data_IF_361423732752
#
_entry.id   IF_361423732752
#
_cell.length_a   1.000
_cell.length_b   1.000
_cell.length_c   1.000
_cell.angle_alpha   90.00
_cell.angle_beta   90.00
_cell.angle_gamma   90.00
#
_symmetry.space_group_name_H-M   'P 1'
#
loop_
_entity.id
_entity.type
_entity.pdbx_description
1 polymer ?
#
# COMPACT_ATOMS: atom_id res chain seq x y z
N UNK A 1 -5.34 -20.04 3.85
CA UNK A 1 -5.60 -20.01 4.97
C UNK A 1 -4.74 -19.07 5.98
N UNK A 2 -5.19 -18.01 6.58
CA UNK A 2 -4.65 -17.82 7.46
C UNK A 2 -3.08 -16.41 7.31
N UNK A 3 -2.61 -16.89 6.17
CA UNK A 3 -1.54 -16.44 5.40
C UNK A 3 -2.13 -14.93 5.18
N UNK A 4 -2.50 -14.63 4.61
CA UNK A 4 -2.91 -13.73 4.17
C UNK A 4 -2.35 -12.26 5.24
N UNK A 5 -2.74 -12.35 6.17
CA UNK A 5 -2.14 -11.33 7.29
C UNK A 5 -1.34 -11.20 6.98
N UNK A 6 -0.38 -12.19 7.38
CA UNK A 6 1.17 -12.56 7.61
C UNK A 6 2.06 -11.95 6.11
N UNK A 7 1.20 -12.14 5.04
CA UNK A 7 1.56 -11.84 3.80
C UNK A 7 1.34 -9.60 3.40
N UNK A 8 0.65 -9.45 4.42
CA UNK A 8 0.27 -7.88 4.22
C UNK A 8 1.81 -7.37 5.07
N UNK A 9 2.14 -8.19 6.30
CA UNK A 9 2.69 -7.92 7.25
C UNK A 9 4.32 -7.59 6.75
N UNK A 10 4.57 -8.73 6.32
CA UNK A 10 5.70 -8.63 5.78
C UNK A 10 5.46 -8.25 4.18
N UNK A 11 4.58 -7.32 3.06
CA UNK A 11 4.89 -6.51 2.39
C UNK A 11 5.65 -5.27 2.73
N UNK A 12 4.41 -4.52 3.97
CA UNK A 12 4.80 -3.55 4.73
C UNK A 12 5.94 -3.35 5.06
N UNK A 13 6.68 -4.63 5.85
CA UNK A 13 8.05 -4.47 6.40
C UNK A 13 9.10 -4.83 5.33
N UNK A 14 8.67 -5.29 3.84
CA UNK A 14 10.04 -5.34 3.04
C UNK A 14 10.19 -4.10 2.36
N UNK A 15 8.58 -3.22 2.13
CA UNK A 15 8.51 -1.78 0.74
C UNK A 15 9.40 -1.28 1.87
N UNK A 16 9.15 -0.75 3.66
CA UNK A 16 10.06 0.21 4.04
C UNK A 16 11.14 -0.29 4.21
N UNK A 17 11.93 -1.41 4.28
CA UNK A 17 12.96 -2.06 3.80
C UNK A 17 13.69 -1.55 2.18
N UNK A 18 12.43 -1.49 1.48
CA UNK A 18 13.18 -1.34 0.16
C UNK A 18 13.25 -2.19 -0.62
N UNK A 19 13.04 -3.48 -0.16
CA UNK A 19 13.41 -4.97 -0.82
C UNK A 19 11.87 -4.84 -2.03
N UNK A 20 12.03 -4.21 -2.87
CA UNK A 20 11.05 -4.09 -3.99
C UNK A 20 10.90 -5.66 -4.34
N UNK A 21 11.07 -6.47 -4.79
CA UNK A 21 11.37 -7.95 -5.48
C UNK A 21 10.30 -8.76 -4.30
N UNK A 22 10.56 -8.85 -3.64
CA UNK A 22 10.02 -9.17 -2.33
C UNK A 22 8.53 -8.91 -2.02
N UNK A 23 8.36 -7.71 -2.23
CA UNK A 23 6.80 -7.25 -2.07
C UNK A 23 6.17 -7.71 -3.42
N UNK A 24 6.88 -7.25 -4.99
CA UNK A 24 6.62 -8.17 -5.92
C UNK A 24 6.38 -9.54 -6.23
N UNK A 25 6.58 -10.37 -5.27
CA UNK A 25 6.88 -11.67 -5.52
C UNK A 25 5.30 -12.23 -4.66
N UNK A 26 5.32 -10.63 -3.77
CA UNK A 26 3.57 -11.26 -2.86
C UNK A 26 2.56 -10.74 -4.17
N UNK A 27 2.84 -10.61 -5.31
CA UNK A 27 1.06 -10.40 -6.27
C UNK A 27 1.35 -10.93 -7.00
N UNK A 28 0.12 -11.12 -7.64
CA UNK A 28 -0.70 -12.19 -8.50
C UNK A 28 -0.21 -11.15 -9.81
N UNK A 29 0.47 -12.06 -10.57
CA UNK A 29 0.82 -11.47 -11.73
C UNK A 29 -0.63 -10.43 -12.68
N UNK A 30 -1.91 -10.26 -12.38
CA UNK A 30 -2.72 -9.55 -12.86
C UNK A 30 -3.10 -8.70 -12.02
N UNK A 31 -2.04 -8.17 -10.59
CA UNK A 31 -2.47 -6.94 -9.87
C UNK A 31 -2.84 -5.87 -10.27
N UNK A 32 -3.53 -5.05 -9.20
CA UNK A 32 -3.68 -3.75 -9.42
C UNK A 32 -3.55 -2.86 -8.38
N UNK A 33 -2.86 -1.82 -8.43
CA UNK A 33 -2.21 -1.25 -7.48
C UNK A 33 -2.10 0.32 -7.67
N UNK A 34 -2.70 0.63 -6.82
CA UNK A 34 -3.11 2.20 -6.62
C UNK A 34 -2.09 2.95 -6.79
N UNK A 35 -2.06 3.86 -8.01
CA UNK A 35 -1.23 4.94 -8.11
C UNK A 35 -1.43 5.85 -6.83
N UNK A 36 -0.92 6.04 -6.00
CA UNK A 36 -0.79 7.43 -4.96
C UNK A 36 -0.20 8.97 -5.60
N UNK A 37 0.59 8.74 -6.59
CA UNK A 37 1.11 9.67 -6.72
C UNK A 37 0.37 10.46 -8.06
N UNK A 38 -0.31 9.66 -8.93
CA UNK A 38 -1.26 9.86 -10.00
C UNK A 38 -2.96 9.68 -10.53
N UNK A 39 -3.02 8.94 -9.35
CA UNK A 39 -4.37 8.78 -9.42
C UNK A 39 -4.56 7.13 -10.19
N UNK A 40 -5.35 6.92 -10.34
CA UNK A 40 -5.94 5.34 -10.99
C UNK A 40 -4.99 4.31 -10.58
N UNK A 41 -4.42 3.43 -11.27
CA UNK A 41 -3.81 2.03 -10.94
C UNK A 41 -3.00 1.66 -12.00
N UNK A 42 -1.73 0.98 -11.41
CA UNK A 42 -0.92 0.69 -12.20
C UNK A 42 -1.04 -0.82 -12.51
N UNK A 43 -0.87 -1.54 -13.15
CA UNK A 43 -1.36 -3.17 -13.81
C UNK A 43 -0.18 -4.62 -13.23
N UNK A 44 0.04 -5.10 -13.49
CA UNK A 44 1.10 -6.26 -13.70
C UNK A 44 2.33 -5.77 -12.75
N UNK A 45 3.05 -6.81 -12.51
CA UNK A 45 4.59 -6.87 -12.10
C UNK A 45 5.21 -5.37 -12.65
N UNK A 46 5.47 -5.54 -13.66
CA UNK A 46 6.44 -4.53 -14.41
C UNK A 46 5.84 -3.10 -14.25
N UNK A 47 4.65 -2.98 -14.11
CA UNK A 47 4.06 -1.44 -13.49
C UNK A 47 4.19 -1.11 -12.73
N UNK A 48 4.08 -1.73 -11.77
CA UNK A 48 3.92 -2.07 -10.59
C UNK A 48 5.77 -1.12 -9.74
N UNK A 49 6.88 -2.14 -10.46
CA UNK A 49 7.94 -2.32 -10.62
C UNK A 49 8.28 -0.82 -10.95
N UNK A 50 8.19 -0.91 -12.17
CA UNK A 50 8.40 1.00 -12.97
C UNK A 50 7.84 2.09 -11.78
N UNK A 51 6.50 1.64 -11.39
CA UNK A 51 6.40 2.97 -10.53
C UNK A 51 6.62 3.15 -9.63
N UNK A 52 7.06 1.67 -8.85
CA UNK A 52 8.42 2.22 -7.48
C UNK A 52 9.24 2.84 -8.02
N UNK A 53 10.41 2.03 -8.64
CA UNK A 53 11.34 2.86 -9.19
C UNK A 53 11.68 4.28 -9.36
N UNK A 54 10.08 4.93 -9.70
CA UNK A 54 10.41 6.69 -10.38
C UNK A 54 9.97 7.07 -8.75
N UNK A 55 8.78 6.10 -8.21
CA UNK A 55 8.74 7.10 -6.45
C UNK A 55 9.66 7.18 -5.97
N UNK A 56 10.64 6.11 -5.86
CA UNK A 56 11.94 6.11 -4.60
C UNK A 56 13.35 7.05 -5.19
N UNK A 57 12.70 7.51 -6.84
CA UNK A 57 13.95 8.68 -7.15
C UNK A 57 13.83 9.51 -6.98
N UNK A 58 12.35 9.87 -6.85
CA UNK A 58 11.80 11.20 -6.16
C UNK A 58 11.64 11.55 -4.81
N UNK A 59 11.11 10.54 -4.00
CA UNK A 59 10.80 10.75 -2.74
C UNK A 59 10.64 9.47 -1.70
N UNK A 60 10.74 9.55 -0.48
CA UNK A 60 11.27 8.38 0.46
C UNK A 60 10.21 8.35 1.57
N UNK A 61 8.87 7.03 0.68
CA UNK A 61 7.88 6.85 1.56
C UNK A 61 8.10 5.67 2.96
N UNK A 62 7.46 6.06 3.85
CA UNK A 62 7.24 4.93 5.08
C UNK A 62 5.93 4.68 5.36
N UNK A 63 5.52 3.61 5.22
CA UNK A 63 4.34 3.32 5.29
C UNK A 63 3.95 2.05 6.65
N UNK A 64 3.39 2.55 7.50
CA UNK A 64 3.29 1.94 9.13
C UNK A 64 2.05 1.65 9.17
N UNK A 65 1.66 0.42 9.37
CA UNK A 65 0.69 -0.55 9.41
C UNK A 65 -0.13 -0.47 11.05
N UNK A 66 -0.99 0.45 11.05
CA UNK A 66 -1.35 0.54 12.75
C UNK A 66 -2.48 -0.65 12.49
N UNK A 67 -3.10 -0.62 12.24
CA UNK A 67 -4.32 -2.27 12.10
C UNK A 67 -4.49 -2.95 10.87
N UNK A 68 -4.60 -4.29 10.75
CA UNK A 68 -4.70 -4.89 9.91
C UNK A 68 -6.43 -6.00 10.28
N UNK A 69 -7.35 -5.66 9.16
CA UNK A 69 -8.70 -6.08 9.83
C UNK A 69 -9.46 -6.40 8.13
N UNK A 70 -9.78 -8.04 8.74
CA UNK A 70 -10.81 -8.42 7.16
C UNK A 70 -12.37 -7.47 7.06
N UNK A 71 -12.82 -6.90 6.23
CA UNK A 71 -13.86 -7.00 6.51
C UNK A 71 -15.44 -8.02 6.23
N UNK A 72 -16.45 -7.45 6.31
CA UNK A 72 -17.47 -8.18 5.73
C UNK A 72 -17.77 -9.37 4.63
N UNK A 73 -16.98 -8.30 3.66
CA UNK A 73 -16.86 -8.87 2.63
C UNK A 73 -14.98 -9.96 1.77
N UNK A 74 -14.39 -10.28 3.21
CA UNK A 74 -13.18 -10.91 3.24
C UNK A 74 -12.34 -10.20 2.34
N UNK A 75 -12.73 -8.84 2.32
CA UNK A 75 -11.28 -7.77 1.85
C UNK A 75 -10.75 -7.35 3.06
N UNK A 76 -9.01 -7.23 2.76
CA UNK A 76 -8.31 -6.26 4.42
C UNK A 76 -8.41 -5.00 4.08
N UNK A 77 -8.58 -4.41 5.01
CA UNK A 77 -8.51 -2.96 5.18
C UNK A 77 -6.98 -2.99 6.14
N UNK A 78 -6.55 -1.97 5.88
CA UNK A 78 -4.81 -1.37 6.41
C UNK A 78 -5.49 -0.39 7.04
N UNK A 79 -4.96 0.42 8.58
CA UNK A 79 -4.88 1.62 8.58
C UNK A 79 -3.57 1.83 8.56
N UNK A 80 -2.84 2.75 7.69
CA UNK A 80 -1.44 2.83 7.38
C UNK A 80 -0.89 4.07 8.01
N UNK A 81 -0.40 4.80 9.03
CA UNK A 81 0.05 5.78 8.99
C UNK A 81 1.72 6.18 7.94
N UNK A 82 1.27 7.06 7.29
CA UNK A 82 2.12 7.52 6.18
C UNK A 82 3.23 8.00 6.20
N UNK A 83 4.28 8.32 6.00
CA UNK A 83 5.14 9.73 6.13
C UNK A 83 6.03 9.59 5.00
N UNK A 84 5.88 10.67 4.71
CA UNK A 84 6.64 11.21 2.85
C UNK A 84 7.65 11.94 3.36
N UNK A 85 9.06 11.68 2.56
CA UNK A 85 9.95 12.50 3.29
C UNK A 85 10.57 13.05 1.72
N UNK A 86 11.24 14.17 1.48
CA UNK A 86 11.65 14.03 0.02
C UNK A 86 13.76 13.38 0.17
N UNK A 87 14.09 13.46 -0.72
CA UNK A 87 15.62 12.64 -0.60
C UNK A 87 16.59 13.23 0.15
N UNK A 88 16.33 14.53 0.58
CA UNK A 88 17.03 15.47 2.00
C UNK A 88 16.48 15.43 3.12
N UNK A 89 15.49 14.37 3.13
CA UNK A 89 14.87 14.14 4.51
C UNK A 89 13.73 15.08 4.89
N UNK A 90 13.67 15.79 4.00
CA UNK A 90 12.52 17.35 4.55
C UNK A 90 11.23 16.25 4.22
N UNK A 91 10.30 16.55 5.42
CA UNK A 91 9.23 16.48 5.47
C UNK A 91 8.18 16.86 4.33
N UNK A 92 7.16 16.25 3.70
CA UNK A 92 6.54 16.45 2.67
C UNK A 92 4.93 15.84 3.17
N UNK A 93 4.39 14.96 3.84
CA UNK A 93 3.30 14.56 4.04
C UNK A 93 3.64 13.51 5.26
N UNK A 94 2.81 13.42 6.33
CA UNK A 94 2.34 12.85 7.36
C UNK A 94 1.08 12.81 7.77
N UNK A 95 0.43 11.82 7.53
CA UNK A 95 -0.94 11.45 7.16
C UNK A 95 -1.35 9.87 7.49
N UNK A 96 -2.76 9.55 7.84
CA UNK A 96 -3.68 8.10 7.17
C UNK A 96 -4.02 8.21 6.28
N UNK A 97 -3.82 7.16 6.09
CA UNK A 97 -4.61 6.35 4.73
C UNK A 97 -4.98 5.10 4.93
N UNK A 98 -5.58 4.48 3.94
CA UNK A 98 -6.59 3.05 4.02
C UNK A 98 -5.70 2.37 2.90
N UNK A 99 -5.40 1.34 3.24
CA UNK A 99 -5.28 0.51 1.67
C UNK A 99 -6.29 -1.15 1.77
N UNK A 100 -7.11 -0.63 1.12
CA UNK A 100 -8.18 -2.20 0.96
C UNK A 100 -7.20 -3.09 0.15
N UNK A 101 -7.06 -4.70 0.80
CA UNK A 101 -6.46 -5.25 -0.55
C UNK A 101 -7.17 -6.60 -0.80
N UNK A 102 -7.68 -7.22 -1.85
CA UNK A 102 -8.27 -8.23 -2.49
C UNK A 102 -7.32 -9.73 -2.47
N UNK A 103 -7.36 -10.37 -2.49
CA UNK A 103 -6.08 -11.46 -2.76
C UNK A 103 -7.02 -12.74 -3.66
N UNK A 104 -6.16 -13.17 -4.79
CA UNK A 104 -6.18 -14.57 -5.56
C UNK A 104 -5.34 -15.44 -5.36
N UNK A 105 -5.45 -16.88 -5.29
CA UNK A 105 -4.78 -17.54 -4.92
C UNK A 105 -3.77 -17.19 -4.00
N UNK A 106 -4.15 -16.75 -2.84
CA UNK A 106 -2.85 -16.26 -1.75
C UNK A 106 -2.29 -15.21 -2.18
N UNK A 107 -2.70 -14.41 -3.62
CA UNK A 107 -1.54 -13.17 -3.71
C UNK A 107 -2.26 -12.19 -3.70
N UNK A 108 -1.83 -10.90 -3.50
CA UNK A 108 -2.17 -9.87 -3.53
C UNK A 108 -2.44 -9.56 -4.86
N UNK A 109 -3.86 -9.03 -5.22
CA UNK A 109 -4.63 -9.03 -6.81
C UNK A 109 -5.38 -7.43 -6.66
N UNK A 110 -5.03 -6.81 -5.74
CA UNK A 110 -5.94 -5.64 -5.79
C UNK A 110 -5.73 -4.44 -4.79
N UNK A 111 -4.97 -3.53 -4.89
CA UNK A 111 -4.77 -2.52 -3.53
C UNK A 111 -5.63 -1.30 -4.19
N UNK A 112 -6.57 -0.65 -2.99
CA UNK A 112 -6.95 0.63 -3.12
C UNK A 112 -6.38 1.46 -2.28
N UNK A 113 -6.50 2.60 -2.23
CA UNK A 113 -6.22 4.19 -1.51
C UNK A 113 -7.23 4.62 -1.32
N UNK A 114 -7.56 4.59 0.26
CA UNK A 114 -8.71 5.94 0.95
C UNK A 114 -8.58 6.59 1.95
N UNK A 115 -9.00 7.45 2.13
CA UNK A 115 -8.50 8.60 3.04
C UNK A 115 -9.54 8.57 4.36
N UNK A 116 -9.20 8.31 5.58
CA UNK A 116 -10.15 8.62 6.78
C UNK A 116 -11.33 9.77 6.41
N UNK A 117 -12.70 8.90 6.41
CA UNK A 117 -14.06 9.92 6.19
C UNK A 117 -14.16 10.38 7.44
N UNK A 118 -14.33 11.46 7.51
CA UNK A 118 -14.00 12.23 8.21
C UNK A 118 -15.71 12.25 9.53
N UNK A 119 -14.94 12.39 8.23
CA UNK A 119 -15.36 12.30 8.34
C UNK A 119 -15.68 13.06 9.10
N UNK A 120 -15.28 12.91 9.29
CA UNK A 120 -15.72 13.23 9.51
C UNK A 120 -16.20 14.17 9.76
N UNK A 121 -16.18 14.70 9.13
CA UNK A 121 -16.51 15.17 9.15
C UNK A 121 -16.97 15.34 9.80
N UNK A 122 -17.16 15.14 9.72
CA UNK A 122 -17.69 15.47 9.86
C UNK A 122 -18.46 16.03 10.59
N UNK A 123 -18.12 16.07 10.61
CA UNK A 123 -18.83 16.30 11.18
C UNK A 123 -18.90 16.81 11.66
N UNK A 124 -19.12 16.88 11.17
CA UNK A 124 -19.25 17.62 11.49
C UNK A 124 -19.48 18.19 12.02
#
# INVERSE_FOLDING_TARGET
MGDERKTLEGAYRDFNARRIEAVIGRMHPDVEWANGMEGGHVHGHEEVRAYWTRQFGIVNPNVDPVSIEQDHKGRWVVEVHQVVRDLQSNLLLDTTVYHTYQFRDGLIVRMDISKPTAQSGENA
#
